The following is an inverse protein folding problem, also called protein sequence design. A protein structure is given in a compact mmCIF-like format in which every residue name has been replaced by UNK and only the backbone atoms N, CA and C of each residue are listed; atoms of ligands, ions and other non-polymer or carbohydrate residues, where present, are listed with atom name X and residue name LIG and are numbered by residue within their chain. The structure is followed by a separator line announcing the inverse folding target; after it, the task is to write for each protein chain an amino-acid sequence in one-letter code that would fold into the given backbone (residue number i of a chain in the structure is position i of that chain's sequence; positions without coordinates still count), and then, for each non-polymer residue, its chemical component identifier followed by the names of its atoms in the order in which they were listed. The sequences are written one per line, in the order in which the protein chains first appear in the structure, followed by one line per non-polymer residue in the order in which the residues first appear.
data_IF_563530786386
#
_entry.id   IF_563530786386
#
_cell.length_a   1.000
_cell.length_b   1.000
_cell.length_c   1.000
_cell.angle_alpha   90.00
_cell.angle_beta   90.00
_cell.angle_gamma   90.00
#
_symmetry.space_group_name_H-M   'P 1'
#
loop_
_entity.id
_entity.type
_entity.pdbx_description
1 polymer ?
#
# COMPACT_ATOMS: atom_id res chain seq x y z
N UNK A 1 -8.64 5.50 47.66
CA UNK A 1 -9.89 6.00 47.32
C UNK A 1 -9.61 6.69 46.29
N UNK A 2 -10.51 6.22 45.02
CA UNK A 2 -10.22 6.40 43.65
C UNK A 2 -10.31 8.16 43.48
N UNK A 3 -9.33 8.42 42.33
CA UNK A 3 -9.80 9.81 41.75
C UNK A 3 -10.46 9.61 40.41
N UNK A 4 -11.75 10.56 40.28
CA UNK A 4 -12.73 10.23 39.45
C UNK A 4 -12.47 11.85 38.20
N UNK A 5 -12.14 11.64 37.63
CA UNK A 5 -12.27 12.77 36.36
C UNK A 5 -13.24 13.44 36.16
N UNK A 6 -14.16 14.35 36.02
CA UNK A 6 -15.10 15.11 35.96
C UNK A 6 -14.41 16.16 34.95
N UNK A 7 -15.06 16.51 33.45
CA UNK A 7 -14.82 16.83 32.46
C UNK A 7 -15.40 18.54 32.45
N UNK A 8 -14.46 19.28 31.82
CA UNK A 8 -14.87 20.59 31.80
C UNK A 8 -14.95 21.28 30.52
N UNK A 9 -15.90 21.20 29.24
CA UNK A 9 -16.17 21.50 28.20
C UNK A 9 -16.16 23.32 28.57
N UNK A 10 -15.25 24.29 27.96
CA UNK A 10 -16.20 25.33 27.22
C UNK A 10 -14.95 26.50 27.10
N UNK A 11 -14.97 27.52 25.84
CA UNK A 11 -14.78 27.21 24.27
C UNK A 11 -13.75 28.42 24.30
N UNK A 12 -13.95 28.46 22.70
CA UNK A 12 -13.07 29.74 21.98
C UNK A 12 -11.89 29.85 21.10
N UNK A 13 -12.15 30.07 20.12
CA UNK A 13 -10.63 30.57 19.38
C UNK A 13 -9.98 31.16 19.88
N UNK A 14 -8.59 30.59 18.63
CA UNK A 14 -7.03 31.19 18.63
C UNK A 14 -6.78 30.45 17.40
N UNK A 15 -6.68 31.76 16.61
CA UNK A 15 -5.96 32.02 15.62
C UNK A 15 -4.73 32.21 16.54
N UNK A 16 -3.29 31.43 15.26
CA UNK A 16 -1.92 31.68 15.44
C UNK A 16 -1.05 31.48 16.47
N UNK A 17 -0.79 30.46 16.80
CA UNK A 17 0.64 30.31 17.55
C UNK A 17 0.73 29.28 19.07
N UNK A 18 1.69 28.98 18.87
CA UNK A 18 1.95 27.77 20.38
C UNK A 18 1.03 26.94 20.33
N UNK A 19 0.95 25.58 20.18
CA UNK A 19 0.87 24.29 20.53
C UNK A 19 1.19 22.90 20.65
N UNK A 20 2.63 22.84 21.14
CA UNK A 20 3.72 21.86 20.70
C UNK A 20 2.45 20.40 21.74
N UNK A 21 2.30 19.56 20.88
CA UNK A 21 2.33 18.45 20.86
C UNK A 21 1.05 17.61 21.11
N UNK A 22 -0.31 18.15 20.43
CA UNK A 22 -0.99 16.77 19.95
C UNK A 22 -0.99 16.13 19.19
N UNK A 23 -0.81 14.98 18.77
CA UNK A 23 -0.18 14.62 17.62
C UNK A 23 -1.53 14.63 16.36
N UNK A 24 -1.54 15.33 15.49
CA UNK A 24 -2.16 15.46 14.36
C UNK A 24 -2.64 13.91 14.23
N UNK A 25 -3.98 13.99 13.83
CA UNK A 25 -4.46 12.44 13.02
C UNK A 25 -3.68 12.49 11.96
N UNK A 26 -2.53 11.58 10.95
CA UNK A 26 -1.91 11.00 10.33
C UNK A 26 -3.19 10.88 9.11
N UNK A 27 -3.38 11.73 8.15
CA UNK A 27 -3.82 11.63 6.78
C UNK A 27 -2.89 11.75 5.34
N UNK A 28 -1.84 11.00 5.67
CA UNK A 28 -0.70 11.23 4.69
C UNK A 28 -0.82 9.84 4.08
N UNK A 29 -1.10 9.81 2.19
CA UNK A 29 -1.16 8.25 2.34
C UNK A 29 -0.16 7.86 1.80
N UNK A 30 0.17 6.33 1.51
CA UNK A 30 1.30 5.84 1.16
C UNK A 30 1.73 6.40 -0.12
N UNK A 31 2.86 6.45 -0.45
CA UNK A 31 3.96 6.65 -1.94
C UNK A 31 3.55 5.11 -2.38
N UNK A 32 3.73 5.25 -3.91
CA UNK A 32 3.76 4.13 -4.18
C UNK A 32 3.99 4.25 -5.75
N UNK A 33 5.32 2.83 -6.15
CA UNK A 33 5.36 3.13 -6.97
C UNK A 33 5.44 1.55 -8.03
N UNK A 34 4.92 1.23 -9.01
CA UNK A 34 5.40 -0.11 -9.23
C UNK A 34 5.61 0.13 -10.94
N UNK A 35 6.33 -1.13 -11.04
CA UNK A 35 7.01 -1.52 -12.22
C UNK A 35 6.97 -2.05 -12.86
N UNK A 36 6.60 -2.50 -14.53
CA UNK A 36 6.40 -3.10 -15.09
C UNK A 36 7.31 -4.17 -15.66
N UNK A 37 6.62 -5.65 -15.75
CA UNK A 37 7.47 -6.46 -16.15
C UNK A 37 6.95 -7.53 -17.03
N UNK A 38 8.02 -8.77 -17.41
CA UNK A 38 7.05 -9.29 -18.41
C UNK A 38 7.48 -10.95 -17.48
N UNK A 39 6.76 -12.21 -17.90
CA UNK A 39 6.78 -13.61 -18.29
C UNK A 39 6.38 -14.39 -18.78
N UNK A 40 7.16 -15.48 -18.78
CA UNK A 40 6.40 -16.65 -19.69
C UNK A 40 5.32 -17.50 -18.85
N UNK A 41 4.14 -18.06 -19.44
CA UNK A 41 3.35 -18.94 -18.88
C UNK A 41 4.41 -20.05 -18.03
N UNK A 42 4.06 -20.36 -16.69
CA UNK A 42 4.46 -21.49 -16.12
C UNK A 42 5.68 -20.77 -15.14
N UNK A 43 5.99 -19.71 -15.40
CA UNK A 43 6.80 -18.75 -14.62
C UNK A 43 6.51 -17.67 -13.49
N UNK A 44 7.40 -17.57 -13.19
CA UNK A 44 7.10 -16.47 -11.64
C UNK A 44 7.46 -14.96 -12.09
N UNK A 45 6.15 -14.18 -11.82
CA UNK A 45 6.10 -13.14 -12.46
C UNK A 45 6.96 -12.06 -10.74
N UNK A 46 7.85 -11.78 -11.54
CA UNK A 46 8.26 -10.54 -10.25
C UNK A 46 8.03 -9.27 -10.24
N UNK A 47 6.54 -8.50 -9.63
CA UNK A 47 6.07 -7.55 -9.53
C UNK A 47 7.03 -6.67 -8.51
N UNK A 48 8.14 -5.84 -9.12
CA UNK A 48 8.51 -4.96 -8.46
C UNK A 48 8.04 -3.77 -8.02
N UNK A 49 8.62 -3.00 -6.53
CA UNK A 49 7.62 -1.67 -6.52
C UNK A 49 8.32 -1.33 -5.22
N UNK A 50 8.38 0.42 -5.56
CA UNK A 50 8.85 1.13 -3.80
C UNK A 50 7.60 1.41 -3.01
N UNK A 51 7.83 1.61 -2.15
CA UNK A 51 6.66 1.74 -1.18
C UNK A 51 7.51 2.78 0.57
N UNK A 52 6.87 4.19 0.25
CA UNK A 52 7.00 4.68 1.66
C UNK A 52 6.03 5.14 2.36
N UNK A 53 6.11 5.44 3.44
CA UNK A 53 5.34 6.27 4.37
C UNK A 53 5.73 6.53 5.74
N UNK A 54 5.02 7.93 6.32
CA UNK A 54 5.38 8.50 7.19
C UNK A 54 5.03 7.84 8.81
N UNK A 55 4.24 6.96 8.44
CA UNK A 55 4.12 6.28 9.60
C UNK A 55 5.03 5.40 9.94
N UNK A 56 5.93 5.02 8.61
CA UNK A 56 6.84 3.72 8.64
C UNK A 56 6.22 2.58 8.54
N UNK A 57 4.92 2.34 8.94
CA UNK A 57 4.38 0.83 8.69
C UNK A 57 3.09 0.64 7.51
N UNK A 58 3.21 0.11 6.57
CA UNK A 58 2.15 -0.37 5.53
C UNK A 58 2.00 -1.83 5.11
N UNK A 59 0.61 -2.16 5.64
CA UNK A 59 0.01 -3.53 4.59
C UNK A 59 -0.10 -3.15 3.15
N UNK A 60 0.89 -3.60 2.28
CA UNK A 60 0.50 -3.78 1.13
C UNK A 60 -0.40 -5.10 0.44
N UNK A 61 -1.49 -4.66 -0.13
CA UNK A 61 -2.15 -5.84 -1.24
C UNK A 61 -1.69 -5.75 -2.62
N UNK A 62 -1.00 -6.96 -3.61
CA UNK A 62 -1.04 -6.99 -4.91
C UNK A 62 -2.21 -7.72 -5.57
N UNK A 63 -2.61 -7.13 -6.43
CA UNK A 63 -3.60 -8.39 -7.77
C UNK A 63 -2.50 -8.07 -8.66
N UNK A 64 -2.82 -9.37 -9.19
CA UNK A 64 -2.27 -9.28 -10.67
C UNK A 64 -3.99 -9.90 -11.65
N UNK A 65 -4.30 -8.78 -12.34
CA UNK A 65 -5.66 -8.51 -12.83
C UNK A 65 -5.93 -8.61 -14.39
N UNK A 66 -6.69 -10.00 -15.51
CA UNK A 66 -6.65 -9.79 -16.71
C UNK A 66 -8.09 -8.90 -16.90
N UNK A 67 -8.48 -8.51 -17.79
CA UNK A 67 -9.68 -7.40 -18.00
C UNK A 67 -10.33 -6.98 -16.93
N UNK A 68 -9.27 -6.70 -15.38
CA UNK A 68 -9.97 -5.82 -14.50
C UNK A 68 -10.77 -6.94 -13.67
N UNK A 69 -10.24 -8.31 -13.81
CA UNK A 69 -11.15 -9.48 -13.10
C UNK A 69 -9.29 -10.14 -12.25
N UNK A 70 -9.83 -9.84 -11.19
CA UNK A 70 -8.28 -10.45 -10.73
C UNK A 70 -8.19 -12.22 -10.20
N UNK A 71 -6.79 -12.12 -11.09
CA UNK A 71 -6.32 -13.65 -11.21
C UNK A 71 -5.39 -13.90 -9.71
N UNK A 72 -4.63 -13.54 -9.84
CA UNK A 72 -3.82 -13.59 -8.32
C UNK A 72 -3.84 -12.55 -7.54
N UNK A 73 -3.82 -12.51 -5.87
CA UNK A 73 -3.58 -11.92 -5.33
C UNK A 73 -2.39 -12.05 -4.15
N UNK A 74 -1.86 -11.29 -3.30
CA UNK A 74 -0.99 -11.43 -2.41
C UNK A 74 -0.72 -10.05 -1.26
N UNK A 75 -0.87 -10.70 -0.07
CA UNK A 75 -0.75 -9.37 1.23
C UNK A 75 0.32 -9.45 2.23
N UNK A 76 1.20 -8.40 2.43
CA UNK A 76 1.95 -8.91 3.47
C UNK A 76 2.42 -7.47 3.88
N UNK A 77 2.63 -7.11 5.10
CA UNK A 77 3.02 -5.87 5.98
C UNK A 77 4.28 -5.40 5.69
N UNK A 78 4.92 -4.54 5.88
CA UNK A 78 6.10 -4.27 5.78
C UNK A 78 6.44 -3.04 6.69
N UNK A 79 7.60 -3.57 7.33
CA UNK A 79 7.89 -1.95 8.70
C UNK A 79 9.34 -1.66 7.81
N UNK A 80 9.43 -0.34 8.73
CA UNK A 80 10.64 0.69 7.98
C UNK A 80 10.44 0.68 6.61
N UNK A 81 9.56 1.10 6.38
CA UNK A 81 9.26 1.80 4.95
C UNK A 81 9.91 2.61 4.46
N UNK A 82 10.63 2.21 3.32
CA UNK A 82 11.36 3.51 2.60
C UNK A 82 11.55 3.44 0.90
N UNK A 83 11.86 4.51 0.57
CA UNK A 83 11.58 4.99 -1.03
C UNK A 83 12.83 4.59 -1.25
N UNK A 84 13.99 4.32 -0.64
CA UNK A 84 15.13 4.03 -1.27
C UNK A 84 15.19 2.39 -1.72
N UNK A 85 14.00 1.51 -0.70
CA UNK A 85 13.97 0.48 -0.83
C UNK A 85 13.14 -0.43 -1.97
N UNK A 86 13.35 -1.35 -2.65
CA UNK A 86 12.84 -2.05 -3.80
C UNK A 86 12.02 -3.56 -2.94
N UNK A 87 10.70 -3.50 -2.91
CA UNK A 87 10.00 -4.66 -2.70
C UNK A 87 9.25 -5.55 -3.34
N UNK A 88 9.35 -6.75 -2.98
CA UNK A 88 8.66 -7.57 -4.36
C UNK A 88 7.56 -8.50 -4.12
N UNK A 89 6.04 -8.46 -5.10
CA UNK A 89 5.48 -9.84 -5.12
C UNK A 89 5.92 -10.76 -6.05
N UNK A 90 5.49 -11.67 -5.72
CA UNK A 90 5.88 -12.94 -6.54
C UNK A 90 4.11 -13.37 -6.59
N UNK A 91 4.20 -14.06 -8.01
CA UNK A 91 2.85 -14.65 -8.50
C UNK A 91 3.48 -16.01 -9.68
N UNK A 92 3.00 -16.92 -8.87
CA UNK A 92 3.19 -18.38 -9.90
C UNK A 92 2.40 -18.05 -10.97
N UNK A 93 2.58 -18.05 -11.83
CA UNK A 93 1.65 -18.00 -13.15
C UNK A 93 1.68 -19.46 -13.90
N UNK A 94 0.24 -19.90 -14.24
CA UNK A 94 -0.02 -21.27 -14.70
C UNK A 94 0.37 -21.61 -15.65
N UNK A 95 1.29 -22.79 -16.35
CA UNK A 95 1.41 -22.58 -17.65
C UNK A 95 0.30 -22.86 -18.62
N UNK A 96 -0.86 -23.21 -18.37
CA UNK A 96 -1.82 -23.51 -19.12
C UNK A 96 -3.02 -22.57 -18.46
N UNK A 97 -4.31 -22.43 -18.89
CA UNK A 97 -5.24 -22.16 -18.49
C UNK A 97 -5.19 -20.29 -18.50
N UNK A 98 -4.16 -19.82 -18.75
CA UNK A 98 -3.77 -18.17 -18.86
C UNK A 98 -3.56 -17.96 -19.73
N UNK A 99 -4.71 -16.73 -20.52
CA UNK A 99 -4.07 -16.26 -21.88
C UNK A 99 -3.03 -15.62 -21.48
N UNK A 100 -2.29 -15.47 -22.83
CA UNK A 100 -0.79 -14.43 -22.72
C UNK A 100 -1.33 -13.09 -23.56
N UNK A 101 -0.92 -11.95 -23.58
CA UNK A 101 -1.06 -10.66 -23.35
C UNK A 101 -0.84 -9.93 -21.82
N UNK A 102 -1.52 -8.83 -22.18
CA UNK A 102 -1.64 -7.79 -21.10
C UNK A 102 -2.46 -8.29 -19.54
N UNK A 103 -1.69 -7.80 -18.71
CA UNK A 103 -2.41 -7.75 -17.39
C UNK A 103 -1.87 -6.81 -16.27
N UNK A 104 -2.82 -6.03 -15.90
CA UNK A 104 -2.19 -5.28 -14.79
C UNK A 104 -1.66 -5.79 -13.63
N UNK A 105 -0.70 -5.30 -12.63
CA UNK A 105 -0.28 -5.45 -11.55
C UNK A 105 -0.55 -4.56 -10.71
N UNK A 106 -1.79 -4.25 -9.69
CA UNK A 106 -2.30 -3.10 -8.71
C UNK A 106 -1.46 -3.69 -7.05
N UNK A 107 -0.76 -2.64 -7.03
CA UNK A 107 -0.83 -2.98 -5.63
C UNK A 107 -1.10 -1.28 -4.75
N UNK A 108 -2.28 -1.85 -3.80
CA UNK A 108 -2.63 -1.45 -2.58
C UNK A 108 -1.63 -1.22 -1.28
N UNK A 109 -1.29 0.04 -0.96
CA UNK A 109 -0.92 0.06 0.01
C UNK A 109 -2.17 1.17 1.61
N UNK A 110 -1.86 0.14 2.61
CA UNK A 110 -2.75 0.81 3.91
C UNK A 110 -1.62 1.07 4.78
N UNK A 111 -2.26 2.45 5.51
CA UNK A 111 -1.26 2.57 6.53
C UNK A 111 -1.51 2.00 7.73
N UNK A 112 -1.19 2.42 8.96
CA UNK A 112 -1.83 2.10 10.67
C UNK A 112 -3.20 3.00 10.45
N UNK A 113 -2.87 4.57 10.17
CA UNK A 113 -4.39 5.50 10.35
C UNK A 113 -4.99 5.01 9.16
N UNK A 114 -4.94 4.32 8.38
CA UNK A 114 -6.48 3.66 7.41
C UNK A 114 -6.14 4.54 6.19
N UNK A 115 -4.81 5.44 5.69
CA UNK A 115 -4.41 6.05 4.63
C UNK A 115 -4.89 5.14 3.76
N UNK A 116 -4.38 5.34 2.26
CA UNK A 116 -4.35 4.36 1.47
C UNK A 116 -4.33 4.72 -0.18
N UNK A 117 -3.37 4.17 -0.97
CA UNK A 117 -3.39 4.51 -2.26
C UNK A 117 -2.73 2.89 -3.00
N UNK A 118 -3.31 3.68 -4.48
CA UNK A 118 -3.20 2.31 -5.66
C UNK A 118 -2.09 2.81 -6.33
N UNK A 119 -1.68 1.75 -7.17
CA UNK A 119 -0.79 1.98 -8.27
C UNK A 119 -0.54 0.88 -9.05
N UNK A 120 -0.64 0.92 -10.50
CA UNK A 120 -0.93 -0.18 -11.16
C UNK A 120 0.27 -0.18 -12.33
N UNK A 121 0.86 -1.19 -12.72
CA UNK A 121 1.27 -1.30 -14.00
C UNK A 121 1.72 -2.62 -14.75
N UNK A 122 1.57 -2.17 -16.09
CA UNK A 122 1.37 -3.61 -17.17
C UNK A 122 2.35 -4.66 -16.58
N UNK A 123 1.75 -5.83 -16.35
CA UNK A 123 2.68 -7.41 -16.54
C UNK A 123 2.22 -7.61 -18.16
N UNK A 124 3.60 -8.61 -18.70
CA UNK A 124 3.16 -9.01 -20.03
C UNK A 124 3.39 -10.29 -19.84
N UNK A 125 2.46 -11.29 -19.98
CA UNK A 125 2.20 -12.71 -19.83
C UNK A 125 2.71 -13.30 -21.24
N UNK A 126 3.77 -13.98 -21.71
CA UNK A 126 4.19 -14.44 -23.26
C UNK A 126 4.23 -16.06 -22.83
#
# INVERSE_FOLDING_TARGET
MSVAWQAGQLPVNSANGLLNGVPGIDKTPPRILVKSTSVKRGGRARVQFQLADDSGTVTAKARLLYHGKTLLSSSRTFTDVDWSNVYVFWFDVPRSGVPTGRYSACVRGTDMHGNSAQRCATVTIR
#
